data_IF_563459267316
#
_entry.id   IF_563459267316
#
_cell.length_a   1.000
_cell.length_b   1.000
_cell.length_c   1.000
_cell.angle_alpha   90.00
_cell.angle_beta   90.00
_cell.angle_gamma   90.00
#
_symmetry.space_group_name_H-M   'P 1'
#
loop_
_entity.id
_entity.type
_entity.pdbx_description
1 polymer ?
#
# COMPACT_ATOMS: atom_id res chain seq x y z
N UNK A 1 -45.65 9.89 -2.76
CA UNK A 1 -44.40 10.27 -2.29
C UNK A 1 -43.90 9.99 -0.96
N UNK A 2 -42.99 8.81 -0.93
CA UNK A 2 -42.02 8.21 -0.40
C UNK A 2 -41.56 7.48 -1.20
N UNK A 3 -40.33 6.88 -1.20
CA UNK A 3 -39.63 6.28 -2.15
C UNK A 3 -39.02 4.80 -1.01
N UNK A 4 -38.88 3.89 -1.70
CA UNK A 4 -38.97 2.44 -0.90
C UNK A 4 -37.37 2.48 -0.27
N UNK A 5 -37.06 2.04 0.96
CA UNK A 5 -36.13 1.44 1.45
C UNK A 5 -35.22 0.47 0.74
N UNK A 6 -34.00 0.17 0.27
CA UNK A 6 -33.26 -0.82 0.12
C UNK A 6 -32.76 -1.93 1.28
N UNK A 7 -33.36 -3.23 0.94
CA UNK A 7 -33.12 -4.54 2.05
C UNK A 7 -31.47 -4.56 1.67
N UNK A 8 -30.61 -4.88 2.68
CA UNK A 8 -29.37 -4.94 2.57
C UNK A 8 -29.49 -7.13 3.28
N UNK A 9 -28.96 -7.80 2.01
CA UNK A 9 -29.12 -9.05 2.50
C UNK A 9 -27.74 -9.19 2.76
N UNK A 10 -28.19 -9.57 4.13
CA UNK A 10 -27.16 -10.60 5.56
C UNK A 10 -26.18 -11.93 4.27
N UNK A 11 -25.53 -11.44 4.00
CA UNK A 11 -23.88 -12.76 3.63
C UNK A 11 -23.19 -12.59 4.97
N UNK A 12 -23.53 -13.37 5.91
CA UNK A 12 -22.49 -14.50 6.19
C UNK A 12 -21.20 -14.66 5.46
N UNK A 13 -20.12 -14.26 5.98
CA UNK A 13 -19.03 -15.24 7.07
C UNK A 13 -18.07 -14.16 7.43
N UNK A 14 -18.59 -12.91 8.72
CA UNK A 14 -17.05 -12.86 9.49
C UNK A 14 -16.90 -13.40 10.87
N UNK A 15 -15.94 -14.61 10.66
CA UNK A 15 -15.50 -15.25 11.71
C UNK A 15 -15.10 -14.58 13.15
N UNK A 16 -16.23 -14.91 14.00
CA UNK A 16 -16.22 -14.11 14.88
C UNK A 16 -14.79 -13.66 15.81
N UNK A 17 -13.82 -13.95 15.47
CA UNK A 17 -12.78 -14.39 16.24
C UNK A 17 -11.88 -12.57 16.21
N UNK A 18 -12.52 -12.03 15.93
CA UNK A 18 -11.94 -10.55 15.82
C UNK A 18 -12.21 -9.47 17.08
N UNK A 19 -13.56 -9.56 17.58
CA UNK A 19 -14.40 -8.71 18.29
C UNK A 19 -13.40 -8.88 19.76
N UNK A 20 -12.37 -8.16 20.14
CA UNK A 20 -12.06 -7.71 21.58
C UNK A 20 -11.41 -6.66 21.75
N UNK A 21 -12.47 -5.60 22.35
CA UNK A 21 -12.45 -4.58 22.87
C UNK A 21 -12.87 -3.19 22.18
N UNK A 22 -13.89 -3.38 21.06
CA UNK A 22 -14.36 -2.26 20.54
C UNK A 22 -13.50 -1.68 19.47
N UNK A 23 -12.58 -1.64 19.08
CA UNK A 23 -11.92 -1.52 18.16
C UNK A 23 -12.23 -2.73 17.37
N UNK A 24 -12.93 -2.49 15.81
CA UNK A 24 -12.54 -2.75 14.58
C UNK A 24 -11.53 -2.51 13.82
N UNK A 25 -10.32 -3.67 14.31
CA UNK A 25 -8.80 -3.62 13.69
C UNK A 25 -9.74 -3.84 12.34
N UNK A 26 -9.73 -2.68 11.55
CA UNK A 26 -9.99 -2.67 10.10
C UNK A 26 -8.85 -3.44 9.28
N UNK A 27 -8.72 -4.71 8.95
CA UNK A 27 -8.22 -5.11 8.01
C UNK A 27 -6.95 -4.63 7.00
N UNK A 28 -6.09 -3.56 7.53
CA UNK A 28 -5.41 -2.66 6.79
C UNK A 28 -4.39 -3.47 5.88
N UNK A 29 -4.33 -3.46 4.65
CA UNK A 29 -3.06 -3.62 4.23
C UNK A 29 -2.24 -2.46 3.51
N UNK A 30 -1.19 -2.49 3.73
CA UNK A 30 -0.51 -1.32 3.80
C UNK A 30 0.31 -1.62 2.79
N UNK A 31 0.78 -0.41 1.57
CA UNK A 31 1.12 -0.27 0.45
C UNK A 31 2.50 0.60 0.83
N UNK A 32 3.63 0.14 0.29
CA UNK A 32 4.50 1.58 -0.03
C UNK A 32 4.18 2.19 -0.87
N UNK A 33 4.87 3.26 -1.44
CA UNK A 33 5.17 4.40 -2.65
C UNK A 33 5.32 3.90 -3.37
N UNK A 34 6.70 3.96 -3.50
CA UNK A 34 7.93 4.24 -4.08
C UNK A 34 8.52 3.23 -4.50
N UNK A 35 7.96 2.70 -6.19
CA UNK A 35 8.48 1.44 -6.68
C UNK A 35 7.56 0.08 -6.57
N UNK A 36 6.62 0.72 -5.69
CA UNK A 36 4.70 0.16 -5.44
C UNK A 36 3.64 0.15 -5.86
N UNK A 37 3.48 1.61 -6.07
CA UNK A 37 2.65 2.20 -6.79
C UNK A 37 2.67 3.11 -7.93
N UNK A 38 3.93 3.83 -7.32
CA UNK A 38 4.40 4.99 -8.39
C UNK A 38 5.38 4.10 -8.41
N UNK A 39 6.05 3.75 -10.25
CA UNK A 39 6.71 3.03 -10.86
C UNK A 39 8.45 3.04 -10.38
N UNK A 40 8.30 4.26 -9.99
CA UNK A 40 10.27 4.41 -9.53
C UNK A 40 11.08 4.46 -10.51
N UNK A 41 10.56 5.05 -11.60
CA UNK A 41 11.58 4.93 -13.05
C UNK A 41 12.63 5.83 -13.07
N UNK A 42 12.59 7.08 -13.05
CA UNK A 42 13.41 8.40 -12.61
C UNK A 42 14.36 8.26 -10.78
N UNK A 43 13.92 6.85 -10.02
CA UNK A 43 14.49 7.48 -8.68
C UNK A 43 14.02 8.86 -7.81
N UNK A 44 14.36 8.59 -6.79
CA UNK A 44 14.12 9.88 -5.78
C UNK A 44 14.43 11.12 -5.96
N UNK A 45 13.59 12.01 -6.43
CA UNK A 45 13.54 13.33 -7.04
C UNK A 45 13.37 14.85 -6.42
N UNK A 46 13.54 14.20 -4.70
CA UNK A 46 12.84 15.31 -4.19
C UNK A 46 11.49 14.72 -3.59
N UNK A 47 11.16 15.06 -1.92
CA UNK A 47 10.20 14.80 -1.51
C UNK A 47 8.56 15.01 -1.94
N UNK A 48 8.11 15.90 -2.72
CA UNK A 48 7.61 16.51 -3.39
C UNK A 48 7.59 15.95 -4.99
N UNK A 49 8.51 15.90 -5.35
CA UNK A 49 8.89 15.52 -7.22
C UNK A 49 8.63 13.72 -7.30
N UNK A 50 7.07 13.78 -8.16
CA UNK A 50 7.00 12.65 -8.32
C UNK A 50 6.32 12.56 -10.36
N UNK A 51 7.85 11.98 -11.02
CA UNK A 51 8.07 12.33 -11.95
C UNK A 51 7.21 10.99 -13.07
N UNK A 52 7.29 10.17 -12.34
CA UNK A 52 6.74 9.13 -12.89
C UNK A 52 5.61 8.42 -12.92
N UNK A 53 4.80 7.69 -13.70
CA UNK A 53 3.77 6.95 -14.40
C UNK A 53 3.27 5.78 -12.86
N UNK A 54 2.18 5.16 -12.44
CA UNK A 54 1.79 4.27 -11.91
C UNK A 54 2.21 2.75 -12.17
N UNK A 55 2.81 1.94 -11.41
CA UNK A 55 3.49 0.53 -11.62
C UNK A 55 2.04 -0.30 -12.48
N UNK A 56 2.54 -0.75 -13.70
CA UNK A 56 1.53 -1.34 -14.71
C UNK A 56 0.51 -2.17 -13.64
N UNK A 57 -0.82 -1.60 -13.69
CA UNK A 57 -1.79 -2.93 -13.45
C UNK A 57 -2.04 -2.67 -11.30
N UNK A 58 -1.41 -1.55 -11.00
CA UNK A 58 -1.29 -1.19 -9.79
C UNK A 58 -2.66 -0.97 -9.49
N UNK A 59 -3.43 0.10 -10.20
CA UNK A 59 -4.86 0.85 -9.80
C UNK A 59 -6.07 -0.62 -9.63
N UNK A 60 -6.14 -1.24 -10.62
CA UNK A 60 -7.34 -2.29 -10.76
C UNK A 60 -6.41 -3.15 -9.55
N UNK A 61 -5.29 -3.53 -9.14
CA UNK A 61 -4.98 -4.13 -8.11
C UNK A 61 -5.57 -3.74 -6.49
N UNK A 62 -5.17 -2.60 -6.41
CA UNK A 62 -5.80 -1.68 -5.55
C UNK A 62 -7.20 -1.60 -5.02
N UNK A 63 -7.90 -1.98 -6.40
CA UNK A 63 -9.72 -1.71 -6.43
C UNK A 63 -9.98 -2.89 -5.93
N UNK A 64 -9.25 -3.79 -6.49
CA UNK A 64 -9.48 -5.24 -5.58
C UNK A 64 -9.37 -5.26 -4.56
N UNK A 65 -8.18 -5.08 -4.12
CA UNK A 65 -7.83 -5.04 -2.25
C UNK A 65 -8.99 -4.48 -1.37
N UNK A 66 -9.43 -3.29 -1.64
CA UNK A 66 -10.23 -2.32 -1.32
C UNK A 66 -11.35 -3.21 -1.18
N UNK A 67 -11.85 -4.13 -1.52
CA UNK A 67 -13.60 -4.95 -1.75
C UNK A 67 -13.31 -5.29 -0.52
N UNK A 68 -12.18 -5.59 0.06
CA UNK A 68 -11.63 -6.90 1.36
C UNK A 68 -11.23 -5.87 2.43
N UNK A 69 -10.26 -5.11 2.03
CA UNK A 69 -9.09 -4.68 2.94
C UNK A 69 -9.25 -3.20 3.52
N UNK A 70 -9.06 -2.60 4.12
CA UNK A 70 -8.26 -1.45 3.98
C UNK A 70 -7.03 -0.77 3.56
N UNK A 71 -7.10 -0.20 2.38
CA UNK A 71 -5.52 0.29 1.88
C UNK A 71 -5.34 1.51 2.46
N UNK A 72 -4.08 1.29 3.13
CA UNK A 72 -3.25 2.30 3.58
C UNK A 72 -1.71 2.97 3.15
N UNK A 73 -1.83 3.73 2.48
CA UNK A 73 0.06 3.90 2.00
C UNK A 73 1.05 4.87 2.96
N UNK A 74 1.87 4.14 3.11
CA UNK A 74 2.69 4.91 3.70
C UNK A 74 3.88 5.36 2.79
N UNK A 75 4.65 6.02 2.83
CA UNK A 75 6.11 6.11 2.05
C UNK A 75 6.95 6.65 3.24
N UNK A 76 8.31 6.67 3.03
CA UNK A 76 9.24 7.78 3.69
C UNK A 76 9.07 9.20 3.03
N UNK A 77 8.40 9.34 2.14
CA UNK A 77 7.92 10.92 1.73
C UNK A 77 7.31 12.09 2.73
N UNK A 78 6.08 10.50 3.52
CA UNK A 78 5.08 11.15 4.49
C UNK A 78 6.29 12.18 5.49
N UNK A 79 7.50 12.25 5.79
CA UNK A 79 8.32 12.44 6.86
C UNK A 79 8.02 14.09 6.52
N UNK A 80 7.90 14.61 5.78
CA UNK A 80 7.68 16.18 5.48
C UNK A 80 5.86 16.37 5.07
N UNK A 81 5.09 17.16 5.28
CA UNK A 81 4.38 17.83 5.43
C UNK A 81 4.06 17.50 3.40
N UNK A 82 5.09 18.66 2.98
CA UNK A 82 4.55 18.71 1.31
C UNK A 82 4.62 17.09 0.72
N UNK A 83 5.66 16.30 1.30
CA UNK A 83 5.43 14.81 0.78
C UNK A 83 4.31 13.86 0.81
N UNK A 84 3.44 14.24 1.64
CA UNK A 84 1.88 13.88 2.14
C UNK A 84 1.34 14.26 1.22
N UNK A 85 1.49 15.87 0.96
CA UNK A 85 0.41 16.49 0.14
C UNK A 85 0.71 15.97 -1.10
N UNK A 86 2.24 15.85 -2.04
CA UNK A 86 2.45 15.50 -3.45
C UNK A 86 2.13 14.09 -4.09
N UNK A 87 2.35 12.60 -2.79
CA UNK A 87 1.46 12.03 -2.59
C UNK A 87 0.11 11.74 -2.84
N UNK A 88 -0.95 12.44 -1.77
CA UNK A 88 -2.16 12.83 -2.33
C UNK A 88 -2.69 13.03 -3.49
N UNK A 89 -1.97 14.52 -3.62
CA UNK A 89 -2.17 14.77 -5.26
C UNK A 89 -1.90 14.11 -6.42
N UNK A 90 -0.57 13.30 -6.63
CA UNK A 90 -0.53 12.50 -7.22
C UNK A 90 -1.75 11.42 -7.51
N UNK A 91 -2.17 10.71 -6.23
CA UNK A 91 -3.09 9.80 -6.44
C UNK A 91 -4.28 10.28 -7.06
N UNK A 92 -4.69 11.40 -6.92
CA UNK A 92 -5.85 11.92 -7.24
C UNK A 92 -5.49 12.46 -8.84
N UNK A 93 -4.55 12.80 -9.41
CA UNK A 93 -4.65 12.96 -10.84
C UNK A 93 -4.39 11.62 -11.36
N UNK A 94 -3.71 10.63 -10.90
CA UNK A 94 -4.12 8.73 -11.73
C UNK A 94 -5.24 8.44 -11.04
N UNK A 95 -6.33 8.65 -10.50
CA UNK A 95 -7.34 8.22 -9.84
C UNK A 95 -7.54 6.85 -9.41
N UNK A 96 -6.53 7.36 -8.48
CA UNK A 96 -6.34 6.25 -7.99
C UNK A 96 -6.77 6.20 -6.04
N UNK A 97 -7.59 5.64 -5.80
CA UNK A 97 -8.33 5.56 -4.55
C UNK A 97 -7.73 4.85 -3.76
N UNK A 98 -7.36 5.02 -1.95
CA UNK A 98 -7.02 4.71 -1.43
C UNK A 98 -7.87 5.40 -0.15
N UNK A 99 -7.25 4.40 1.14
CA UNK A 99 -8.48 4.98 2.28
C UNK A 99 -7.63 5.68 3.08
N UNK A 100 -6.34 5.72 2.84
CA UNK A 100 -5.47 6.37 3.76
C UNK A 100 -4.01 6.93 3.26
N UNK A 101 -3.39 8.34 3.66
CA UNK A 101 -1.95 8.38 3.62
C UNK A 101 -1.70 8.73 4.86
N UNK A 102 -0.48 8.52 5.06
CA UNK A 102 0.06 8.28 6.79
C UNK A 102 1.17 8.35 7.06
N UNK A 103 1.96 8.74 7.78
CA UNK A 103 3.72 8.87 8.25
C UNK A 103 4.23 8.19 8.95
N UNK A 104 3.29 7.66 9.87
CA UNK A 104 3.67 6.45 10.79
C UNK A 104 3.53 5.20 10.50
N UNK A 105 3.76 4.13 11.13
CA UNK A 105 3.62 2.45 10.73
C UNK A 105 2.25 2.27 11.32
N UNK A 106 0.63 2.33 10.71
CA UNK A 106 -0.65 1.44 11.21
C UNK A 106 -0.37 0.35 11.54
N UNK A 107 -1.21 -0.44 12.79
CA UNK A 107 -1.63 -1.87 12.36
C UNK A 107 -2.04 -2.36 10.98
N UNK A 108 -1.30 -3.57 10.84
CA UNK A 108 -1.62 -4.32 9.33
C UNK A 108 -1.76 -5.13 9.21
N UNK A 109 -2.56 -6.28 8.66
CA UNK A 109 -2.46 -7.72 8.14
C UNK A 109 -0.90 -8.04 7.24
N UNK A 110 -0.81 -6.98 6.54
CA UNK A 110 0.75 -7.15 5.89
C UNK A 110 0.89 -6.06 4.93
N UNK A 111 2.24 -6.03 4.77
CA UNK A 111 3.08 -4.72 4.22
C UNK A 111 3.23 -5.26 2.52
N UNK A 112 3.37 -3.95 1.86
CA UNK A 112 3.52 -4.71 0.74
C UNK A 112 4.78 -3.70 -0.04
N UNK A 113 5.90 -3.49 -0.21
CA UNK A 113 7.49 -2.96 -0.58
C UNK A 113 8.15 -3.64 -1.10
N UNK A 114 8.93 -2.86 -2.28
CA UNK A 114 9.85 -2.93 -2.68
C UNK A 114 10.87 -3.27 -2.24
N UNK A 115 11.06 -2.89 -1.11
CA UNK A 115 12.23 -3.09 -0.61
C UNK A 115 12.75 -4.28 0.81
N UNK A 116 11.13 -4.38 0.93
CA UNK A 116 11.52 -5.50 2.44
C UNK A 116 11.68 -6.94 1.87
N UNK A 117 12.77 -7.63 2.37
CA UNK A 117 12.75 -9.09 2.83
C UNK A 117 11.47 -9.51 3.29
N UNK A 118 11.00 -10.43 2.60
CA UNK A 118 10.08 -10.80 3.80
C UNK A 118 10.67 -12.41 4.80
N UNK A 119 10.28 -12.18 6.51
CA UNK A 119 10.71 -12.68 7.24
C UNK A 119 10.55 -14.12 7.45
N UNK A 120 11.09 -14.83 7.29
CA UNK A 120 10.45 -16.79 7.20
C UNK A 120 10.86 -17.77 8.44
N UNK A 121 11.05 -16.92 9.62
CA UNK A 121 12.10 -17.73 10.84
C UNK A 121 13.16 -17.92 10.83
N UNK A 122 14.37 -17.41 9.38
CA UNK A 122 15.39 -17.75 9.46
C UNK A 122 16.14 -16.92 9.64
N UNK A 123 16.79 -16.47 10.79
CA UNK A 123 17.76 -15.67 10.77
C UNK A 123 19.37 -15.33 10.65
N UNK A 124 19.58 -16.45 10.13
CA UNK A 124 20.75 -16.95 10.14
C UNK A 124 21.21 -16.73 8.31
N UNK A 125 20.18 -16.82 7.24
CA UNK A 125 19.85 -16.44 6.24
C UNK A 125 20.21 -15.06 5.84
N UNK A 126 19.56 -14.33 6.76
CA UNK A 126 19.46 -12.58 6.16
C UNK A 126 20.57 -12.31 5.76
N UNK A 127 21.84 -12.15 6.52
CA UNK A 127 23.07 -11.10 5.98
C UNK A 127 23.02 -11.09 4.01
N UNK A 128 22.87 -12.48 4.14
CA UNK A 128 22.74 -12.84 2.60
C UNK A 128 21.78 -12.71 1.69
N UNK A 129 20.93 -12.98 2.51
CA UNK A 129 19.30 -11.99 1.63
C UNK A 129 19.50 -10.58 1.46
N UNK A 130 19.84 -10.01 2.81
CA UNK A 130 20.14 -8.87 2.18
C UNK A 130 20.92 -8.63 1.27
N UNK A 131 22.63 -9.12 1.58
CA UNK A 131 23.65 -8.56 0.62
C UNK A 131 23.30 -8.74 -1.10
N UNK A 132 22.46 -10.31 -1.63
CA UNK A 132 21.64 -10.08 -2.40
C UNK A 132 20.53 -9.03 -3.12
N UNK A 133 19.82 -8.72 -2.22
CA UNK A 133 18.39 -7.93 -2.03
C UNK A 133 18.61 -6.75 -3.69
N UNK A 134 17.33 -7.28 -4.48
CA UNK A 134 17.29 -6.18 -5.93
C UNK A 134 16.34 -5.70 -5.70
N UNK A 135 15.69 -4.50 -5.66
CA UNK A 135 14.27 -4.39 -6.14
C UNK A 135 14.11 -4.49 -7.62
N UNK A 136 13.26 -4.96 -8.03
CA UNK A 136 12.25 -5.40 -8.97
C UNK A 136 12.53 -4.70 -10.22
N UNK A 137 12.54 -3.15 -10.09
CA UNK A 137 12.86 -2.52 -11.09
C UNK A 137 14.20 -2.20 -11.47
N UNK A 138 15.12 -3.24 -10.82
CA UNK A 138 16.69 -2.81 -10.90
C UNK A 138 17.02 -4.30 -11.51
N UNK A 139 16.45 -5.10 -12.49
CA UNK A 139 16.73 -6.22 -13.14
C UNK A 139 18.03 -5.51 -13.80
N UNK A 140 18.97 -6.66 -14.24
CA UNK A 140 19.94 -6.60 -14.68
C UNK A 140 19.30 -6.07 -16.07
N UNK A 141 19.73 -5.47 -17.33
CA UNK A 141 19.43 -5.13 -18.52
C UNK A 141 20.39 -6.30 -19.56
N UNK A 142 19.63 -7.07 -19.94
CA UNK A 142 20.50 -7.49 -20.99
C UNK A 142 21.06 -6.71 -21.62
N UNK A 143 22.34 -6.76 -21.15
CA UNK A 143 23.50 -6.12 -22.08
C UNK A 143 24.20 -7.26 -22.97
#
# INVERSE_FOLDING_TARGET
MRVKGREYMAGEILSKKWLRRGVILDRTVVLDFDGVIHSYSSGFKGVDVIPDPPVPGIKEAIEKIRKQYRVVVVSTRCFEERGLAAIKEWLDRQEIIVDDVVSHKPPAIVYIDDRAITFDGDAGALPDKIKRFKPWYKKSGNK
#
